data_IF_181380842860
#
_entry.id   IF_181380842860
#
_cell.length_a   1.000
_cell.length_b   1.000
_cell.length_c   1.000
_cell.angle_alpha   90.00
_cell.angle_beta   90.00
_cell.angle_gamma   90.00
#
_symmetry.space_group_name_H-M   'P 1'
#
loop_
_entity.id
_entity.type
_entity.pdbx_description
1 polymer ?
#
# COMPACT_ATOMS: atom_id res chain seq x y z
N UNK A 1 -21.39 -24.54 8.49
CA UNK A 1 -20.18 -25.00 8.01
C UNK A 1 -19.17 -23.67 8.21
N UNK A 2 -17.93 -24.02 8.73
CA UNK A 2 -17.00 -22.34 9.31
C UNK A 2 -16.30 -22.38 8.12
N UNK A 3 -16.71 -21.04 7.04
CA UNK A 3 -15.86 -20.45 5.75
C UNK A 3 -14.56 -20.18 5.89
N UNK A 4 -13.83 -21.26 5.77
CA UNK A 4 -12.28 -20.73 5.94
C UNK A 4 -11.47 -20.40 4.66
N UNK A 5 -12.17 -18.57 4.77
CA UNK A 5 -11.72 -17.50 4.42
C UNK A 5 -10.47 -17.57 4.64
N UNK A 6 -9.45 -17.51 3.55
CA UNK A 6 -7.96 -17.49 3.76
C UNK A 6 -7.88 -15.84 3.18
N UNK A 7 -7.60 -14.95 4.57
CA UNK A 7 -7.52 -13.82 4.21
C UNK A 7 -5.83 -13.04 3.52
N UNK A 8 -6.77 -12.92 1.76
CA UNK A 8 -6.22 -12.71 0.67
C UNK A 8 -5.96 -13.61 -0.45
N UNK A 9 -7.05 -14.54 -0.69
CA UNK A 9 -7.42 -14.88 -1.46
C UNK A 9 -8.43 -14.23 -2.71
N UNK A 10 -9.61 -13.36 -1.98
CA UNK A 10 -9.77 -12.33 -2.81
C UNK A 10 -8.82 -11.37 -4.02
N UNK A 11 -7.94 -10.15 -3.12
CA UNK A 11 -7.10 -10.12 -4.15
C UNK A 11 -6.00 -11.03 -4.95
N UNK A 12 -5.69 -11.71 -4.21
CA UNK A 12 -4.77 -13.15 -5.46
C UNK A 12 -5.96 -13.21 -6.60
N UNK A 13 -7.28 -13.60 -6.54
CA UNK A 13 -8.18 -13.94 -6.92
C UNK A 13 -8.48 -13.10 -8.27
N UNK A 14 -8.75 -12.04 -8.32
CA UNK A 14 -8.85 -10.37 -8.78
C UNK A 14 -6.92 -10.39 -9.70
N UNK A 15 -6.19 -10.99 -9.21
CA UNK A 15 -4.68 -10.39 -9.87
C UNK A 15 -4.74 -11.54 -11.03
N UNK A 16 -5.37 -12.47 -10.73
CA UNK A 16 -5.16 -14.08 -11.46
C UNK A 16 -6.22 -13.50 -12.73
N UNK A 17 -7.20 -13.31 -12.34
CA UNK A 17 -8.58 -12.67 -13.48
C UNK A 17 -8.28 -11.81 -14.42
N UNK A 18 -7.30 -10.49 -13.88
CA UNK A 18 -6.85 -10.36 -14.71
C UNK A 18 -5.95 -10.32 -15.38
N UNK A 19 -5.39 -10.87 -15.52
CA UNK A 19 -3.98 -11.40 -15.99
C UNK A 19 -4.85 -12.78 -16.95
N UNK A 20 -5.46 -13.54 -16.34
CA UNK A 20 -6.57 -14.68 -17.54
C UNK A 20 -7.37 -13.34 -18.70
N UNK A 21 -7.94 -12.48 -18.03
CA UNK A 21 -8.72 -11.62 -19.31
C UNK A 21 -7.52 -10.71 -20.10
N UNK A 22 -6.61 -10.07 -19.48
CA UNK A 22 -5.53 -9.60 -20.41
C UNK A 22 -5.09 -10.65 -21.56
N UNK A 23 -4.47 -11.66 -20.85
CA UNK A 23 -4.13 -12.73 -22.33
C UNK A 23 -5.20 -13.34 -22.81
N UNK A 24 -6.46 -13.58 -22.46
CA UNK A 24 -7.10 -13.47 -23.54
C UNK A 24 -7.87 -12.25 -24.70
N UNK A 25 -7.94 -11.37 -24.33
CA UNK A 25 -7.54 -10.18 -24.86
C UNK A 25 -6.81 -10.27 -25.96
N UNK A 26 -5.38 -10.25 -25.59
CA UNK A 26 -4.29 -10.41 -26.40
C UNK A 26 -4.31 -11.24 -27.77
N UNK A 27 -4.74 -12.37 -27.14
CA UNK A 27 -5.22 -13.56 -28.47
C UNK A 27 -6.36 -12.93 -29.53
N UNK A 28 -7.25 -12.46 -29.28
CA UNK A 28 -8.57 -12.22 -29.39
C UNK A 28 -8.83 -10.69 -30.37
N UNK A 29 -8.90 -10.06 -30.24
CA UNK A 29 -9.11 -8.57 -30.78
C UNK A 29 -7.43 -7.88 -31.19
N UNK A 30 -7.56 -7.12 -32.35
CA UNK A 30 -6.66 -6.23 -33.05
C UNK A 30 -6.29 -5.03 -31.93
N UNK A 31 -5.39 -4.36 -32.24
CA UNK A 31 -4.71 -3.37 -31.36
C UNK A 31 -5.66 -2.03 -30.97
N UNK A 32 -6.76 -1.82 -32.23
CA UNK A 32 -7.03 -0.62 -31.48
C UNK A 32 -8.46 -0.43 -30.94
N UNK A 33 -8.83 -1.86 -30.26
CA UNK A 33 -9.51 -2.19 -29.39
C UNK A 33 -8.81 -1.71 -27.88
N UNK A 34 -7.37 -2.54 -27.98
CA UNK A 34 -7.06 -2.63 -26.44
C UNK A 34 -6.21 -1.42 -26.20
N UNK A 35 -6.24 -0.07 -26.50
CA UNK A 35 -6.02 1.02 -26.29
C UNK A 35 -7.56 1.64 -25.82
N UNK A 36 -8.45 1.35 -25.96
CA UNK A 36 -9.70 1.87 -25.26
C UNK A 36 -9.70 1.00 -23.88
N UNK A 37 -9.72 0.15 -23.94
CA UNK A 37 -10.17 -0.45 -22.63
C UNK A 37 -8.73 -0.07 -21.77
N UNK A 38 -7.74 0.02 -21.54
CA UNK A 38 -6.64 0.53 -21.40
C UNK A 38 -7.02 1.73 -20.29
N UNK A 39 -7.57 2.71 -21.55
CA UNK A 39 -7.73 3.95 -21.45
C UNK A 39 -9.03 4.00 -20.61
N UNK A 40 -9.95 3.39 -20.30
CA UNK A 40 -11.17 3.22 -19.30
C UNK A 40 -10.67 2.56 -17.81
N UNK A 41 -9.94 1.94 -17.84
CA UNK A 41 -9.10 1.10 -16.74
C UNK A 41 -8.32 2.68 -16.39
N UNK A 42 -7.58 3.13 -16.90
CA UNK A 42 -6.80 4.36 -16.89
C UNK A 42 -7.75 5.71 -16.32
N UNK A 43 -8.51 6.15 -16.57
CA UNK A 43 -9.70 6.57 -16.37
C UNK A 43 -10.50 6.50 -15.26
N UNK A 44 -11.03 5.34 -14.87
CA UNK A 44 -11.31 4.78 -13.68
C UNK A 44 -10.27 4.76 -12.25
N UNK A 45 -9.45 4.47 -12.26
CA UNK A 45 -7.89 4.94 -11.84
C UNK A 45 -8.05 5.95 -11.09
N UNK A 46 -7.93 7.29 -12.23
CA UNK A 46 -7.81 8.44 -11.63
C UNK A 46 -9.28 8.92 -10.75
N UNK A 47 -10.19 8.43 -10.65
CA UNK A 47 -11.07 8.45 -9.46
C UNK A 47 -11.20 7.50 -8.96
N UNK A 48 -11.15 6.16 -8.70
CA UNK A 48 -10.48 5.14 -7.54
C UNK A 48 -9.49 5.45 -6.55
N UNK A 49 -8.29 6.02 -6.90
CA UNK A 49 -7.23 5.94 -6.64
C UNK A 49 -7.37 7.23 -5.24
N UNK A 50 -8.08 7.91 -5.35
CA UNK A 50 -8.49 9.17 -4.01
C UNK A 50 -8.80 9.05 -3.62
N UNK A 51 -10.40 8.07 -3.98
CA UNK A 51 -11.13 7.62 -2.66
C UNK A 51 -10.86 6.38 -2.25
N UNK A 52 -9.79 5.45 -2.50
CA UNK A 52 -9.10 4.76 -1.55
C UNK A 52 -8.01 5.67 -0.88
N UNK A 53 -7.78 6.63 -0.47
CA UNK A 53 -6.83 7.37 -0.06
C UNK A 53 -7.66 8.47 1.09
N UNK A 54 -8.59 8.48 0.60
CA UNK A 54 -10.07 9.23 1.26
C UNK A 54 -10.56 8.34 2.33
N UNK A 55 -10.84 7.56 2.33
CA UNK A 55 -11.55 5.93 3.00
C UNK A 55 -10.26 5.95 4.08
N UNK A 56 -8.66 5.77 3.78
CA UNK A 56 -7.80 5.56 4.64
C UNK A 56 -7.86 6.00 5.60
N UNK A 57 -7.91 7.66 5.47
CA UNK A 57 -7.97 8.87 6.44
C UNK A 57 -9.37 8.84 6.80
N UNK A 58 -10.06 8.94 6.64
CA UNK A 58 -11.77 8.36 7.20
C UNK A 58 -11.77 7.83 8.24
N UNK A 59 -10.94 6.66 8.41
CA UNK A 59 -10.56 5.65 9.36
C UNK A 59 -9.27 6.41 10.54
N UNK A 60 -9.09 6.91 10.62
CA UNK A 60 -8.26 7.88 11.11
C UNK A 60 -8.44 8.47 12.44
N UNK A 61 -8.83 8.49 13.43
CA UNK A 61 -9.43 9.35 14.32
C UNK A 61 -8.19 9.91 14.94
N UNK A 62 -7.69 10.96 14.83
CA UNK A 62 -6.67 11.93 15.44
C UNK A 62 -6.69 11.96 16.95
N UNK A 63 -7.77 12.11 17.35
CA UNK A 63 -8.48 12.82 18.51
C UNK A 63 -7.80 11.89 20.21
N UNK A 64 -7.98 10.40 19.54
CA UNK A 64 -8.01 9.38 20.85
C UNK A 64 -6.56 8.63 20.60
N UNK A 65 -5.53 9.49 20.54
CA UNK A 65 -4.15 9.23 20.15
C UNK A 65 -3.34 10.06 21.03
N UNK A 66 -2.88 9.61 21.36
CA UNK A 66 -1.93 10.03 23.12
C UNK A 66 -0.56 10.96 21.82
N UNK A 67 -0.48 12.59 22.31
CA UNK A 67 1.12 13.06 21.37
C UNK A 67 2.29 12.22 21.04
N UNK A 68 2.69 11.78 22.47
CA UNK A 68 3.87 10.72 22.62
C UNK A 68 3.70 9.80 21.67
N UNK A 69 2.94 8.77 21.04
CA UNK A 69 2.51 7.71 20.20
C UNK A 69 2.63 8.21 18.99
N UNK A 70 2.64 9.94 18.94
CA UNK A 70 2.40 10.24 17.31
C UNK A 70 3.62 10.57 17.09
N UNK A 71 4.50 10.49 18.44
CA UNK A 71 6.47 11.41 18.59
C UNK A 71 6.94 9.76 17.95
N UNK A 72 6.76 8.49 18.62
CA UNK A 72 7.31 7.47 18.15
C UNK A 72 6.78 7.16 17.21
N UNK A 73 5.56 6.99 16.64
CA UNK A 73 5.53 7.15 14.93
C UNK A 73 6.31 7.82 14.15
N UNK A 74 6.39 9.15 14.30
CA UNK A 74 7.14 9.85 13.35
C UNK A 74 8.56 9.32 13.65
N UNK A 75 8.85 9.41 14.54
CA UNK A 75 10.50 8.49 14.76
C UNK A 75 11.25 7.64 13.70
N UNK A 76 9.86 6.44 14.16
CA UNK A 76 9.89 5.06 12.85
C UNK A 76 9.98 5.41 12.11
N UNK A 77 8.89 6.25 11.36
CA UNK A 77 8.69 6.06 9.70
C UNK A 77 10.40 6.90 9.16
N UNK A 78 11.19 8.04 10.25
CA UNK A 78 12.22 8.38 10.10
C UNK A 78 13.19 7.63 9.57
N UNK A 79 13.39 6.53 10.80
CA UNK A 79 14.49 5.26 10.92
C UNK A 79 14.52 4.43 9.96
N UNK A 80 12.85 4.44 9.41
CA UNK A 80 12.80 3.13 8.03
C UNK A 80 13.23 4.07 6.89
N UNK A 81 12.86 5.40 7.10
CA UNK A 81 13.71 5.72 5.87
C UNK A 81 15.18 6.10 5.78
N UNK A 82 16.05 6.15 6.80
CA UNK A 82 17.21 6.28 6.86
C UNK A 82 18.04 4.66 6.65
N UNK A 83 17.53 3.47 7.38
CA UNK A 83 17.78 2.05 7.47
C UNK A 83 17.94 1.91 5.77
N UNK A 84 16.42 2.50 4.63
CA UNK A 84 16.67 2.02 3.58
C UNK A 84 17.52 2.39 2.43
N UNK A 85 18.06 4.06 2.79
CA UNK A 85 19.23 5.03 2.46
C UNK A 85 20.22 4.05 2.15
N UNK A 86 20.39 3.39 3.51
CA UNK A 86 21.70 3.02 3.69
C UNK A 86 21.57 1.78 3.08
N UNK A 87 20.85 0.89 2.98
CA UNK A 87 20.38 -0.47 2.48
C UNK A 87 20.84 -0.10 1.00
N UNK A 88 20.17 1.09 -0.22
CA UNK A 88 20.39 1.12 -1.26
C UNK A 88 21.70 2.15 -1.32
N UNK A 89 22.47 2.22 -0.64
CA UNK A 89 24.03 2.93 -0.72
C UNK A 89 24.66 1.79 -0.54
N UNK A 90 24.65 0.54 0.54
CA UNK A 90 25.02 -0.78 0.50
C UNK A 90 25.38 -1.17 -0.50
N UNK A 91 23.79 -1.68 -1.44
CA UNK A 91 23.84 -2.66 -2.39
C UNK A 91 23.98 -1.76 -3.73
N UNK A 92 24.08 -0.51 -4.27
CA UNK A 92 24.77 0.30 -4.99
C UNK A 92 26.00 0.71 -5.17
N UNK A 93 26.97 1.05 -3.34
CA UNK A 93 28.50 0.99 -3.76
C UNK A 93 29.41 0.54 -4.29
N UNK A 94 28.87 -1.09 -4.95
CA UNK A 94 29.55 -1.69 -5.98
C UNK A 94 29.34 -1.21 -7.65
N UNK A 95 28.23 -0.06 -7.59
CA UNK A 95 28.11 0.64 -9.19
C UNK A 95 28.77 1.95 -8.76
N UNK A 96 29.50 2.05 -10.42
CA UNK A 96 29.68 3.66 -11.35
C UNK A 96 28.67 4.50 -10.56
N UNK A 97 27.27 4.66 -10.19
CA UNK A 97 26.15 5.69 -10.02
C UNK A 97 26.96 6.88 -8.76
N UNK A 98 26.35 7.96 -9.71
CA UNK A 98 26.34 9.22 -8.77
C UNK A 98 25.63 9.25 -7.57
N UNK A 99 26.17 9.74 -6.28
CA UNK A 99 25.46 10.20 -5.34
C UNK A 99 23.93 10.58 -5.09
N UNK A 100 23.86 11.28 -6.33
CA UNK A 100 22.33 11.49 -6.10
C UNK A 100 21.72 10.60 -7.40
N UNK A 101 21.82 9.70 -7.42
CA UNK A 101 21.37 8.97 -7.93
C UNK A 101 20.89 7.55 -7.41
N UNK A 102 21.59 7.67 -6.16
CA UNK A 102 21.39 6.29 -5.17
C UNK A 102 20.36 7.15 -4.48
N UNK A 103 20.46 8.25 -3.92
CA UNK A 103 19.45 9.30 -3.27
C UNK A 103 18.40 9.31 -3.77
N UNK A 104 18.26 9.27 -5.13
CA UNK A 104 16.72 9.01 -6.11
C UNK A 104 16.33 7.78 -6.49
N UNK A 105 16.99 7.10 -6.40
CA UNK A 105 17.03 5.31 -6.45
C UNK A 105 16.23 4.69 -5.16
N UNK A 106 16.78 5.26 -3.83
CA UNK A 106 16.07 4.83 -2.82
C UNK A 106 14.85 5.59 -2.28
N UNK A 107 14.51 6.79 -3.30
CA UNK A 107 13.76 7.63 -2.45
C UNK A 107 12.15 7.54 -3.14
N UNK A 108 12.15 6.26 -4.67
CA UNK A 108 11.52 5.98 -5.25
C UNK A 108 11.89 4.62 -5.16
N UNK A 109 12.39 4.06 -4.14
CA UNK A 109 11.90 2.62 -3.50
C UNK A 109 11.07 2.80 -2.36
N UNK A 110 10.42 4.25 -2.02
CA UNK A 110 9.35 4.46 -1.31
C UNK A 110 8.09 3.78 -1.58
N UNK A 111 8.27 2.60 -1.66
CA UNK A 111 7.09 1.89 -2.43
C UNK A 111 5.30 2.02 -2.32
N UNK A 112 4.92 3.00 -2.87
CA UNK A 112 3.60 3.16 -3.15
C UNK A 112 2.56 3.15 -1.74
N UNK A 113 2.39 4.51 -1.03
CA UNK A 113 1.66 4.77 -0.07
C UNK A 113 0.05 3.73 -0.09
N UNK A 114 -0.14 3.48 -1.44
CA UNK A 114 -1.38 2.48 -1.80
C UNK A 114 -1.48 1.18 -1.67
N UNK A 115 -0.17 0.75 -1.65
CA UNK A 115 0.07 -0.33 -0.54
C UNK A 115 -0.57 -0.40 0.93
N UNK A 116 -0.16 0.48 1.12
CA UNK A 116 0.04 0.90 3.23
C UNK A 116 -1.63 1.01 3.12
N UNK A 117 -2.36 1.80 2.62
CA UNK A 117 -3.54 2.43 2.44
C UNK A 117 -4.60 0.90 2.15
N UNK A 118 -4.35 0.16 1.30
CA UNK A 118 -4.60 -1.01 0.82
C UNK A 118 -4.98 -2.23 2.25
N UNK A 119 -4.03 -2.26 2.76
CA UNK A 119 -3.97 -2.94 3.58
C UNK A 119 -4.10 -2.26 5.21
N UNK A 120 -4.22 -1.24 6.07
CA UNK A 120 -4.64 -0.98 6.71
C UNK A 120 -6.03 -0.93 7.02
N UNK A 121 -7.24 -1.19 5.81
CA UNK A 121 -8.24 -1.94 6.70
C UNK A 121 -8.44 -3.42 6.87
N UNK A 122 -7.39 -4.34 6.08
CA UNK A 122 -7.40 -5.42 6.71
C UNK A 122 -6.84 -5.56 8.07
N UNK A 123 -5.76 -4.66 8.38
CA UNK A 123 -5.92 -5.13 9.60
C UNK A 123 -6.99 -4.95 11.08
N UNK A 124 -7.65 -3.57 10.49
CA UNK A 124 -8.01 -2.90 11.00
C UNK A 124 -9.78 -4.16 11.50
N UNK A 125 -10.08 -4.97 10.28
CA UNK A 125 -11.37 -6.07 10.25
C UNK A 125 -11.06 -6.78 10.96
N UNK A 126 -9.59 -7.41 10.58
CA UNK A 126 -9.13 -8.81 11.10
C UNK A 126 -8.93 -8.67 12.94
N UNK A 127 -8.57 -7.54 13.37
CA UNK A 127 -8.65 -6.73 14.72
C UNK A 127 -10.25 -7.01 15.28
N UNK A 128 -11.29 -6.73 14.17
CA UNK A 128 -12.55 -6.79 14.93
C UNK A 128 -13.01 -8.14 15.22
N UNK A 129 -12.37 -9.36 14.41
CA UNK A 129 -12.84 -10.40 14.24
C UNK A 129 -12.18 -11.47 15.59
N UNK A 130 -11.40 -10.56 16.06
CA UNK A 130 -10.81 -11.50 17.49
C UNK A 130 -11.52 -11.11 18.63
N UNK A 131 -11.91 -9.75 18.80
CA UNK A 131 -13.00 -9.08 19.89
C UNK A 131 -11.68 -8.96 21.07
N UNK A 132 -10.45 -9.22 20.73
CA UNK A 132 -9.66 -8.68 21.77
C UNK A 132 -9.22 -7.26 21.76
N UNK A 133 -9.74 -6.88 22.91
CA UNK A 133 -9.57 -4.90 23.32
C UNK A 133 -8.43 -4.25 22.67
N UNK A 134 -7.16 -5.04 23.21
CA UNK A 134 -6.06 -4.60 23.01
C UNK A 134 -5.27 -5.13 21.35
N UNK A 135 -5.99 -5.99 20.76
CA UNK A 135 -5.85 -6.11 19.55
C UNK A 135 -6.32 -5.02 18.27
N UNK A 136 -7.55 -4.75 19.02
CA UNK A 136 -8.24 -3.24 18.18
C UNK A 136 -7.40 -2.14 18.29
N UNK A 137 -6.73 -1.51 19.59
CA UNK A 137 -6.02 -0.47 19.81
C UNK A 137 -4.66 -0.75 19.02
N UNK A 138 -3.68 -1.63 18.63
CA UNK A 138 -2.81 -2.02 18.02
C UNK A 138 -3.16 -2.11 16.35
N UNK A 139 -4.10 -2.11 15.96
CA UNK A 139 -4.91 -2.18 14.79
C UNK A 139 -5.21 -0.84 14.61
N UNK A 140 -5.50 0.34 15.34
CA UNK A 140 -5.95 1.66 15.05
C UNK A 140 -4.58 2.15 14.80
N UNK A 141 -3.07 2.19 15.57
CA UNK A 141 -2.24 2.73 16.01
C UNK A 141 -1.47 1.99 14.54
N UNK A 142 -1.18 1.05 13.78
CA UNK A 142 -0.92 -0.06 12.78
C UNK A 142 -1.39 0.93 11.41
N UNK A 143 -2.96 1.52 11.12
CA UNK A 143 -3.80 2.31 10.40
C UNK A 143 -3.31 3.88 10.50
N UNK A 144 -3.10 4.19 11.76
CA UNK A 144 -2.17 5.49 11.92
C UNK A 144 -0.91 5.85 11.45
N UNK A 145 -0.03 4.85 11.49
CA UNK A 145 0.80 4.62 11.11
C UNK A 145 1.04 4.55 9.68
N UNK A 146 0.30 3.92 8.73
CA UNK A 146 0.04 4.05 7.46
C UNK A 146 -0.04 5.15 7.25
N UNK A 147 -0.89 6.14 7.78
CA UNK A 147 -1.37 7.18 7.12
C UNK A 147 0.06 8.23 7.21
N UNK A 148 0.40 8.63 8.07
CA UNK A 148 1.63 8.87 8.61
C UNK A 148 2.69 8.63 7.81
N UNK A 149 3.19 8.08 7.32
CA UNK A 149 3.78 7.18 5.92
C UNK A 149 3.38 7.56 5.14
N UNK A 150 2.37 7.89 4.87
CA UNK A 150 1.78 8.51 3.25
C UNK A 150 1.82 9.59 2.91
N UNK A 151 1.85 10.55 4.01
CA UNK A 151 1.60 12.14 4.02
C UNK A 151 3.47 12.25 4.31
#
# INVERSE_FOLDING_TARGET
GPKVGLPGTGPLSCIFSSFVAAMLWKMQVPLQSKMRVVDIIQTSWVVLCPMVFAFTGSDVDISLLDLKTIQWMVAIVLLSICVRLLGCCLVLCSGELNWKEILFIGLIFQGKATNQAALAPQILYNAWFSEDPMNINLAVESVTLAVLAIM
#
